data_IF_655989798721
#
_entry.id   IF_655989798721
#
_cell.length_a   1.000
_cell.length_b   1.000
_cell.length_c   1.000
_cell.angle_alpha   90.00
_cell.angle_beta   90.00
_cell.angle_gamma   90.00
#
_symmetry.space_group_name_H-M   'P 1'
#
loop_
_entity.id
_entity.type
_entity.pdbx_description
1 polymer ?
#
# COMPACT_ATOMS: atom_id res chain seq x y z
N UNK A 1 -0.67 -6.24 -7.45
CA UNK A 1 0.38 -5.93 -6.55
C UNK A 1 0.72 -4.95 -5.58
N UNK A 2 1.82 -3.89 -5.49
CA UNK A 2 1.78 -3.17 -4.68
C UNK A 2 0.80 -2.69 -3.84
N UNK A 3 -0.36 -1.86 -4.49
CA UNK A 3 -1.74 -1.80 -3.22
C UNK A 3 -2.25 -2.95 -1.75
N UNK A 4 -1.89 -4.17 -3.09
CA UNK A 4 -2.45 -5.65 -2.04
C UNK A 4 -1.01 -5.58 -1.11
N UNK A 5 0.35 -5.44 -1.51
CA UNK A 5 1.46 -5.87 -0.31
C UNK A 5 1.18 -4.61 0.76
N UNK A 6 0.68 -3.60 0.56
CA UNK A 6 0.53 -2.65 1.28
C UNK A 6 -0.30 -2.71 2.47
N UNK A 7 -1.55 -2.67 1.95
CA UNK A 7 -2.83 -3.50 2.76
C UNK A 7 -2.49 -4.41 3.62
N UNK A 8 -1.88 -5.70 3.03
CA UNK A 8 -2.04 -7.32 3.50
C UNK A 8 -0.66 -6.71 4.46
N UNK A 9 0.17 -6.15 4.88
CA UNK A 9 1.06 -5.71 5.81
C UNK A 9 0.63 -4.62 7.00
N UNK A 10 0.25 -3.76 6.48
CA UNK A 10 -1.13 -2.79 7.26
C UNK A 10 -1.70 -3.65 7.74
N UNK A 11 -2.56 -4.13 7.65
CA UNK A 11 -3.27 -5.05 7.97
C UNK A 11 -3.53 -6.14 8.89
N UNK A 12 -2.10 -7.22 8.52
CA UNK A 12 -1.52 -7.79 9.48
C UNK A 12 -0.80 -7.52 10.81
N UNK A 13 -0.06 -6.09 10.93
CA UNK A 13 0.29 -5.01 11.80
C UNK A 13 -0.57 -4.85 12.44
N UNK A 14 -1.75 -4.51 12.04
CA UNK A 14 -2.80 -4.06 12.84
C UNK A 14 -3.91 -4.85 13.88
N UNK A 15 -3.65 -6.26 12.89
CA UNK A 15 -4.78 -6.93 13.64
C UNK A 15 -3.76 -8.01 14.84
N UNK A 16 -2.55 -7.78 14.83
CA UNK A 16 -1.88 -8.02 16.19
C UNK A 16 -2.16 -6.93 17.25
N UNK A 17 -2.88 -6.06 16.98
CA UNK A 17 -3.29 -5.50 18.24
C UNK A 17 -3.88 -4.05 17.46
N UNK A 18 -4.79 -4.00 18.04
CA UNK A 18 -6.03 -2.86 17.61
C UNK A 18 -5.83 -1.60 17.95
N UNK A 19 -4.74 -1.22 17.88
CA UNK A 19 -4.94 0.51 18.32
C UNK A 19 -4.04 1.59 17.25
N UNK A 20 -4.28 2.49 17.71
CA UNK A 20 -4.19 3.51 16.68
C UNK A 20 -2.14 3.44 16.49
N UNK A 21 -1.71 3.13 17.79
CA UNK A 21 -0.07 3.32 17.47
C UNK A 21 -0.14 2.20 16.10
N UNK A 22 -0.56 0.81 16.43
CA UNK A 22 -0.31 -0.20 15.39
C UNK A 22 -0.89 0.09 14.06
N UNK A 23 -1.70 1.10 13.83
CA UNK A 23 -2.30 1.33 12.83
C UNK A 23 -0.67 2.14 12.06
N UNK A 24 -0.48 3.18 13.04
CA UNK A 24 0.91 3.83 11.94
C UNK A 24 1.42 3.35 11.70
N UNK A 25 2.36 2.19 12.64
CA UNK A 25 3.29 1.19 12.65
C UNK A 25 3.39 0.16 11.18
N UNK A 26 2.00 -0.06 11.34
CA UNK A 26 0.96 -0.70 9.75
C UNK A 26 0.82 -0.34 8.49
N UNK A 27 0.97 1.38 8.83
CA UNK A 27 1.16 1.85 7.23
C UNK A 27 2.14 2.12 6.84
N UNK A 28 3.47 2.62 8.08
CA UNK A 28 4.62 2.46 7.96
C UNK A 28 5.34 1.71 7.50
N UNK A 29 5.59 0.33 7.96
CA UNK A 29 5.79 -0.90 7.58
C UNK A 29 4.74 -1.55 6.11
N UNK A 30 3.93 -1.22 5.90
CA UNK A 30 3.39 -1.52 4.87
C UNK A 30 3.90 -0.30 3.60
N UNK A 31 4.13 0.75 3.93
CA UNK A 31 4.83 1.81 2.50
C UNK A 31 6.09 1.21 2.31
N UNK A 32 7.12 0.40 3.33
CA UNK A 32 8.42 0.16 3.02
C UNK A 32 8.41 -1.27 2.41
N UNK A 33 7.36 -2.13 2.97
CA UNK A 33 7.56 -3.34 1.87
C UNK A 33 6.62 -3.20 0.37
N UNK A 34 5.79 -2.38 0.30
CA UNK A 34 5.52 -2.03 -0.99
C UNK A 34 6.70 -1.32 -1.84
N UNK A 35 6.94 -0.60 -1.12
CA UNK A 35 8.50 -0.04 -2.06
C UNK A 35 9.31 -0.57 -2.66
N UNK A 36 9.44 -1.82 -1.56
CA UNK A 36 10.48 -2.64 -1.98
C UNK A 36 10.29 -3.48 -2.91
N UNK A 37 8.53 -4.13 -2.85
CA UNK A 37 8.14 -4.74 -4.14
C UNK A 37 7.87 -4.19 -5.38
N UNK A 38 7.68 -3.00 -4.79
CA UNK A 38 7.67 -2.22 -6.59
C UNK A 38 8.89 -2.42 -6.91
N UNK A 39 10.01 -1.24 -6.52
CA UNK A 39 11.11 -2.17 -6.91
C UNK A 39 11.65 -3.02 -7.64
N UNK A 40 11.34 -3.98 -7.12
CA UNK A 40 11.82 -5.42 -7.28
C UNK A 40 10.91 -5.94 -8.39
N UNK A 41 9.67 -5.57 -8.34
CA UNK A 41 8.72 -5.67 -9.89
C UNK A 41 9.61 -4.81 -11.06
N UNK A 42 9.51 -3.93 -10.78
CA UNK A 42 9.58 -3.03 -11.81
C UNK A 42 11.16 -3.32 -12.32
N UNK A 43 12.29 -3.70 -11.71
CA UNK A 43 13.23 -4.22 -11.92
C UNK A 43 13.42 -5.18 -12.87
N UNK A 44 12.58 -6.93 -12.59
CA UNK A 44 12.76 -7.65 -13.37
C UNK A 44 11.57 -8.46 -13.84
N UNK A 45 10.39 -7.48 -14.25
CA UNK A 45 9.33 -7.55 -15.00
C UNK A 45 9.09 -6.52 -15.65
N UNK A 46 8.54 -5.01 -14.95
CA UNK A 46 7.72 -4.07 -15.62
C UNK A 46 8.78 -3.49 -16.79
N UNK A 47 9.89 -3.03 -15.95
CA UNK A 47 10.98 -2.11 -16.95
C UNK A 47 11.31 -3.30 -18.41
N UNK A 48 11.78 -4.51 -17.74
CA UNK A 48 12.14 -5.50 -19.03
C UNK A 48 11.25 -5.59 -20.23
N UNK A 49 9.96 -5.72 -19.86
CA UNK A 49 9.07 -6.04 -20.33
C UNK A 49 8.63 -4.27 -21.21
N UNK A 50 8.53 -3.18 -20.87
CA UNK A 50 8.84 -1.82 -21.29
C UNK A 50 10.19 -1.93 -22.58
N UNK A 51 11.25 -2.26 -21.76
CA UNK A 51 12.27 -2.27 -23.19
C UNK A 51 12.22 -3.16 -24.21
N UNK A 52 11.42 -4.38 -24.22
CA UNK A 52 11.25 -5.00 -25.94
C UNK A 52 10.10 -4.16 -26.32
N UNK A 53 9.21 -3.61 -25.30
CA UNK A 53 8.31 -3.24 -26.42
C UNK A 53 8.82 -1.77 -27.31
N UNK A 54 9.28 -1.37 -26.67
CA UNK A 54 10.02 0.28 -27.02
C UNK A 54 11.22 0.40 -27.53
N UNK A 55 11.74 -1.23 -27.76
CA UNK A 55 13.20 -0.56 -28.54
C UNK A 55 14.63 -0.89 -28.13
N UNK A 56 13.70 -1.52 -26.90
CA UNK A 56 15.41 -1.47 -25.73
C UNK A 56 15.44 -0.45 -24.60
N UNK A 57 16.43 -0.96 -23.96
CA UNK A 57 16.31 -0.11 -21.82
C UNK A 57 17.20 1.10 -22.55
N UNK A 58 17.58 1.24 -23.39
CA UNK A 58 17.99 2.93 -23.63
C UNK A 58 17.24 3.76 -23.75
N UNK A 59 16.16 3.40 -24.52
CA UNK A 59 14.91 3.73 -24.96
C UNK A 59 14.06 4.38 -24.08
N UNK A 60 13.98 3.02 -22.74
CA UNK A 60 12.86 3.70 -21.29
C UNK A 60 13.83 4.52 -20.95
N UNK A 61 14.91 4.02 -20.64
CA UNK A 61 15.71 5.28 -19.46
C UNK A 61 15.58 6.21 -20.43
N UNK A 62 16.36 6.23 -21.53
CA UNK A 62 16.10 7.95 -22.08
C UNK A 62 15.33 9.01 -22.30
N UNK A 63 13.75 8.24 -22.23
CA UNK A 63 12.57 8.54 -21.91
C UNK A 63 12.20 9.29 -20.52
N UNK A 64 12.57 8.24 -19.69
CA UNK A 64 12.87 8.68 -18.13
C UNK A 64 13.95 10.23 -17.88
N UNK A 65 14.75 9.82 -18.34
CA UNK A 65 16.14 10.96 -18.45
C UNK A 65 15.38 12.49 -18.67
N UNK A 66 14.43 12.29 -19.83
CA UNK A 66 13.77 13.90 -20.42
C UNK A 66 12.92 14.26 -19.18
N UNK A 67 12.36 13.36 -18.59
CA UNK A 67 11.75 14.09 -17.11
C UNK A 67 12.84 14.05 -16.03
N UNK A 68 14.37 13.80 -15.53
CA UNK A 68 14.94 13.95 -14.97
C UNK A 68 16.48 13.35 -14.90
N UNK A 69 17.50 14.49 -15.76
CA UNK A 69 18.62 14.38 -15.88
C UNK A 69 19.76 13.04 -15.16
N UNK A 70 19.32 12.77 -13.93
CA UNK A 70 20.09 12.01 -13.12
C UNK A 70 19.44 10.64 -13.34
N UNK A 71 18.89 10.28 -14.35
CA UNK A 71 18.30 8.96 -14.24
C UNK A 71 19.21 8.64 -15.99
N UNK A 72 20.35 7.76 -15.59
CA UNK A 72 20.84 7.15 -16.68
C UNK A 72 21.26 5.91 -16.79
N UNK A 73 20.62 5.34 -15.57
CA UNK A 73 20.69 3.83 -15.54
C UNK A 73 19.11 3.16 -15.16
N UNK A 74 18.87 1.84 -15.35
CA UNK A 74 18.11 1.18 -14.38
C UNK A 74 17.75 0.86 -12.99
N UNK A 75 18.85 1.32 -12.53
CA UNK A 75 19.12 1.90 -10.98
C UNK A 75 18.87 3.23 -10.77
N UNK A 76 19.33 4.09 -11.28
CA UNK A 76 19.13 5.32 -10.85
C UNK A 76 17.70 5.57 -11.48
N UNK A 77 16.66 5.10 -12.44
CA UNK A 77 15.65 5.07 -12.80
C UNK A 77 14.55 4.50 -11.48
N UNK A 78 14.74 3.36 -10.93
CA UNK A 78 14.37 2.66 -9.77
C UNK A 78 14.73 3.90 -8.31
N UNK A 79 15.64 4.31 -8.13
CA UNK A 79 15.94 4.84 -6.97
C UNK A 79 15.48 6.40 -6.94
N UNK A 80 15.32 7.18 -8.09
CA UNK A 80 15.11 8.36 -8.21
C UNK A 80 13.47 8.63 -8.55
N UNK A 81 13.20 7.42 -9.37
CA UNK A 81 11.85 7.60 -10.30
C UNK A 81 10.99 7.12 -9.16
N UNK A 82 10.64 5.29 -9.26
CA UNK A 82 10.09 4.56 -8.60
C UNK A 82 10.10 4.96 -7.01
N UNK A 83 10.95 4.94 -6.16
CA UNK A 83 11.46 4.64 -4.67
C UNK A 83 10.51 6.04 -4.15
N UNK A 84 10.80 7.27 -4.64
CA UNK A 84 10.04 8.43 -4.16
C UNK A 84 8.45 8.56 -4.53
N UNK A 85 8.26 8.14 -5.58
CA UNK A 85 6.74 7.97 -6.03
C UNK A 85 6.35 7.10 -5.52
N UNK A 86 6.44 5.74 -5.01
CA UNK A 86 5.89 5.01 -3.99
C UNK A 86 5.70 5.24 -2.64
N UNK A 87 6.72 5.78 -1.92
CA UNK A 87 6.38 6.21 -0.63
C UNK A 87 5.57 7.59 -0.80
N UNK A 88 5.97 8.70 -1.12
CA UNK A 88 4.91 9.76 -1.28
C UNK A 88 3.52 8.86 -1.74
N UNK A 89 3.30 8.28 -2.79
CA UNK A 89 1.51 7.23 -2.42
C UNK A 89 1.73 6.60 -1.47
N UNK A 90 2.65 6.26 -0.96
CA UNK A 90 2.25 5.28 0.47
C UNK A 90 1.66 6.32 1.78
N UNK A 91 2.81 7.56 1.59
CA UNK A 91 1.95 8.64 2.56
C UNK A 91 0.79 8.83 2.43
N UNK A 92 0.40 9.60 1.06
CA UNK A 92 -0.87 10.01 0.67
C UNK A 92 -1.59 8.79 1.34
N UNK A 93 -2.01 7.53 0.79
CA UNK A 93 -2.78 6.40 1.52
C UNK A 93 -2.77 6.61 2.57
N UNK A 94 -1.80 6.62 3.50
CA UNK A 94 -1.88 6.31 4.87
C UNK A 94 -2.54 7.36 5.61
N UNK A 95 -2.34 8.95 5.25
CA UNK A 95 -2.94 9.89 5.60
C UNK A 95 -4.60 9.71 5.32
N UNK A 96 -4.98 9.34 4.18
CA UNK A 96 -6.38 9.31 3.41
C UNK A 96 -6.66 7.97 4.92
N UNK A 97 -6.51 6.73 5.01
CA UNK A 97 -6.42 5.84 5.79
C UNK A 97 -6.80 6.42 7.21
N UNK A 98 -5.93 7.08 7.51
CA UNK A 98 -5.92 7.37 9.06
C UNK A 98 -6.77 8.33 9.36
N UNK A 99 -7.04 9.30 8.56
CA UNK A 99 -8.28 10.32 8.54
C UNK A 99 -9.55 9.26 8.53
N UNK A 100 -9.59 8.42 7.63
CA UNK A 100 -11.27 7.68 7.43
C UNK A 100 -11.26 6.74 8.88
N UNK A 101 -10.13 6.47 9.57
CA UNK A 101 -10.20 6.33 10.87
C UNK A 101 -11.44 5.93 11.85
N UNK A 102 -11.22 7.83 11.94
CA UNK A 102 -11.75 8.48 12.93
C UNK A 102 -13.33 8.53 12.32
N UNK A 103 -13.89 8.21 11.80
CA UNK A 103 -15.15 7.89 11.28
C UNK A 103 -15.98 6.77 10.99
N UNK A 104 -14.89 5.96 10.39
CA UNK A 104 -15.49 3.84 9.86
C UNK A 104 -15.14 3.45 11.40
N UNK A 105 -13.97 3.41 12.27
CA UNK A 105 -14.10 2.73 13.66
C UNK A 105 -15.15 2.87 14.83
N UNK A 106 -15.94 3.78 14.76
CA UNK A 106 -17.05 3.93 15.31
C UNK A 106 -18.37 3.09 14.84
N UNK A 107 -18.71 3.37 13.41
CA UNK A 107 -19.68 2.74 12.74
C UNK A 107 -19.50 0.72 13.03
N UNK A 108 -17.99 0.64 12.60
CA UNK A 108 -18.03 -0.60 12.92
C UNK A 108 -18.17 -1.53 14.20
N UNK A 109 -17.93 -0.21 15.15
CA UNK A 109 -18.06 -1.22 16.66
C UNK A 109 -19.53 -1.18 16.95
N UNK A 110 -20.21 -0.22 16.43
CA UNK A 110 -21.68 -0.50 16.90
C UNK A 110 -22.34 -1.28 16.28
N UNK A 111 -21.73 -1.81 14.91
CA UNK A 111 -22.78 -2.94 14.33
C UNK A 111 -22.12 -4.01 15.04
N UNK A 112 -21.19 -4.32 15.27
CA UNK A 112 -20.95 -5.58 15.99
C UNK A 112 -21.59 -5.44 17.66
N UNK A 113 -22.34 -4.32 18.04
CA UNK A 113 -22.66 -4.49 19.07
C UNK A 113 -24.13 -5.20 18.65
N UNK A 114 -24.44 -4.48 17.65
CA UNK A 114 -25.81 -4.59 17.16
C UNK A 114 -26.26 -6.32 16.51
N UNK A 115 -24.85 -6.81 16.41
CA UNK A 115 -25.14 -8.23 15.91
C UNK A 115 -24.95 -8.96 16.88
N UNK A 116 -24.51 -8.35 18.01
CA UNK A 116 -24.96 -9.65 19.31
C UNK A 116 -25.81 -8.99 19.56
N UNK A 117 -26.54 -8.29 19.82
CA UNK A 117 -27.67 -8.21 20.52
C UNK A 117 -28.66 -8.63 19.99
N UNK A 118 -28.58 -8.66 18.39
CA UNK A 118 -29.43 -10.07 17.89
C UNK A 118 -29.94 -11.51 18.00
N UNK A 119 -28.53 -11.77 17.92
CA UNK A 119 -28.13 -13.10 17.86
C UNK A 119 -28.82 -13.62 19.77
N UNK A 120 -28.20 -12.68 20.85
CA UNK A 120 -29.04 -12.89 22.14
C UNK A 120 -30.52 -13.00 21.83
N UNK A 121 -31.37 -12.17 21.63
CA UNK A 121 -32.66 -12.21 21.13
C UNK A 121 -33.35 -13.20 20.38
N UNK A 122 -32.63 -13.59 19.34
CA UNK A 122 -33.15 -14.99 18.67
C UNK A 122 -32.76 -15.95 19.62
N UNK A 123 -31.62 -16.11 20.27
CA UNK A 123 -31.21 -17.05 21.60
C UNK A 123 -33.13 -17.49 22.42
N UNK A 124 -33.04 -16.35 22.52
CA UNK A 124 -34.11 -15.81 24.38
C UNK A 124 -35.58 -15.92 23.59
N UNK A 125 -35.82 -15.94 22.71
CA UNK A 125 -37.12 -16.50 21.74
C UNK A 125 -37.19 -17.69 21.73
N UNK A 126 -35.62 -18.65 21.25
CA UNK A 126 -36.24 -19.74 21.18
C UNK A 126 -35.99 -20.84 22.38
N UNK A 127 -36.12 -20.09 23.52
CA UNK A 127 -36.50 -20.53 24.98
C UNK A 127 -37.41 -20.63 25.37
#
# INVERSE_FOLDING_TARGET
>A
MVGGTFVGVASFVYHRGKTRKNAIIGLISGTIAMTLVAGLFNYFVLIPLYATMFGGLNNVIGAAAAANKSINSLASLIVIGITPFNILKGAVVSVITFASYKKVSPLIHKESLNLEQQKLKEKASNL
#
